data_IF_008823904643
#
_entry.id   IF_008823904643
#
_cell.length_a   1.000
_cell.length_b   1.000
_cell.length_c   1.000
_cell.angle_alpha   90.00
_cell.angle_beta   90.00
_cell.angle_gamma   90.00
#
_symmetry.space_group_name_H-M   'P 1'
#
loop_
_entity.id
_entity.type
_entity.pdbx_description
1 polymer ?
#
# COMPACT_ATOMS: atom_id res chain seq x y z
N UNK A 1 8.39 -2.36 3.20
CA UNK A 1 8.71 -1.74 2.17
C UNK A 1 8.71 -2.84 1.01
N UNK A 2 7.14 -1.72 0.08
CA UNK A 2 7.59 -3.14 -1.06
C UNK A 2 6.94 -1.88 -2.48
N UNK A 3 8.13 -2.84 -3.56
CA UNK A 3 8.11 -1.69 -4.61
C UNK A 3 7.59 -2.53 -5.86
N UNK A 4 6.89 -2.30 -6.66
CA UNK A 4 5.88 -2.52 -7.59
C UNK A 4 6.30 -2.09 -9.14
N UNK A 5 6.75 -2.75 -10.13
CA UNK A 5 7.06 -2.31 -11.46
C UNK A 5 5.96 -3.19 -11.92
N UNK A 6 5.06 -2.00 -12.59
CA UNK A 6 3.83 -3.00 -13.44
C UNK A 6 4.51 -3.27 -14.60
N UNK A 7 3.99 -3.64 -15.97
CA UNK A 7 3.76 -4.31 -16.86
C UNK A 7 4.06 -2.61 -17.87
N UNK A 8 3.31 -1.91 -17.35
CA UNK A 8 3.17 -0.35 -18.73
C UNK A 8 4.31 0.93 -17.83
N UNK A 9 5.46 -0.01 -16.88
CA UNK A 9 6.46 0.64 -16.62
C UNK A 9 6.19 2.07 -15.62
N UNK A 10 5.21 1.37 -14.53
CA UNK A 10 4.61 2.38 -13.45
C UNK A 10 5.41 1.67 -12.27
N UNK A 11 6.10 2.73 -11.79
CA UNK A 11 6.84 2.43 -10.73
C UNK A 11 6.41 2.86 -9.37
N UNK A 12 5.82 2.38 -8.36
CA UNK A 12 5.08 2.41 -7.30
C UNK A 12 5.12 1.58 -6.09
N UNK A 13 4.83 2.04 -5.25
CA UNK A 13 4.94 1.27 -3.66
C UNK A 13 4.24 1.66 -2.17
N UNK A 14 4.61 1.00 -1.59
CA UNK A 14 3.97 1.32 0.02
C UNK A 14 4.92 1.30 0.93
N UNK A 15 4.57 1.59 1.36
CA UNK A 15 5.56 1.72 2.85
C UNK A 15 4.38 1.17 4.35
N UNK A 16 4.98 0.04 5.05
CA UNK A 16 4.03 -0.04 6.34
C UNK A 16 5.70 -0.37 7.43
N UNK A 17 5.26 0.07 8.28
CA UNK A 17 6.38 -0.60 9.55
C UNK A 17 6.08 -1.70 10.35
N UNK A 18 5.14 -2.49 9.51
CA UNK A 18 4.73 -4.16 10.10
C UNK A 18 5.05 -5.42 9.15
N UNK A 19 5.66 -5.72 9.55
CA UNK A 19 5.41 -7.18 8.39
C UNK A 19 3.97 -7.73 8.34
N UNK A 20 4.31 -8.70 7.17
CA UNK A 20 2.68 -9.07 6.91
C UNK A 20 2.58 -10.64 7.48
N UNK A 21 1.82 -10.81 8.05
CA UNK A 21 1.34 -12.03 8.95
C UNK A 21 0.33 -13.04 8.49
N UNK A 22 -0.83 -12.48 7.65
CA UNK A 22 -1.16 -13.75 7.27
C UNK A 22 -2.41 -14.02 8.25
N UNK A 23 -2.22 -13.51 9.18
CA UNK A 23 -3.50 -13.74 10.42
C UNK A 23 -4.87 -13.17 10.44
N UNK A 24 -5.94 -12.86 9.27
CA UNK A 24 -6.64 -12.83 8.96
C UNK A 24 -7.48 -11.31 9.49
N UNK A 25 -6.61 -10.28 9.74
CA UNK A 25 -6.94 -9.28 10.20
C UNK A 25 -6.55 -7.44 9.76
N UNK A 26 -7.60 -6.70 9.76
CA UNK A 26 -7.19 -5.19 9.41
C UNK A 26 -5.81 -4.90 10.61
N UNK A 27 -4.84 -3.81 9.72
CA UNK A 27 -3.74 -3.78 10.73
C UNK A 27 -3.74 -2.25 10.55
N UNK A 28 -3.87 -1.63 12.12
CA UNK A 28 -3.65 -0.08 12.33
C UNK A 28 -2.05 0.12 11.72
N UNK A 29 -1.60 1.05 11.05
CA UNK A 29 0.26 1.47 10.80
C UNK A 29 -0.43 2.95 10.46
N UNK A 30 -0.16 3.99 11.60
CA UNK A 30 0.21 5.20 11.31
C UNK A 30 1.14 5.69 10.21
N UNK A 31 1.96 5.05 10.08
CA UNK A 31 2.94 5.38 9.72
C UNK A 31 3.13 5.06 8.25
N UNK A 32 1.94 4.06 7.71
CA UNK A 32 1.75 3.78 6.21
C UNK A 32 1.56 4.72 5.49
N UNK A 33 2.20 4.72 4.65
CA UNK A 33 1.64 5.72 3.17
C UNK A 33 2.05 4.59 1.75
N UNK A 34 1.08 5.04 1.09
CA UNK A 34 2.01 4.78 -0.49
C UNK A 34 2.52 5.59 -1.52
N UNK A 35 3.20 5.19 -2.34
CA UNK A 35 4.63 6.01 -3.19
C UNK A 35 3.76 6.20 -4.64
N UNK A 36 4.43 6.97 -5.13
CA UNK A 36 4.47 6.62 -6.91
C UNK A 36 6.18 7.08 -6.97
N UNK A 37 6.80 6.65 -7.96
CA UNK A 37 8.20 7.15 -8.45
C UNK A 37 8.32 7.63 -10.12
N UNK A 38 7.71 6.43 -10.89
CA UNK A 38 7.91 6.29 -11.89
C UNK A 38 6.34 6.68 -12.52
N UNK A 39 5.96 7.40 -13.58
CA UNK A 39 4.76 7.29 -14.43
C UNK A 39 4.92 7.80 -15.81
N UNK A 40 4.80 6.21 -16.44
CA UNK A 40 4.89 7.28 -17.58
C UNK A 40 4.33 8.37 -18.46
N UNK A 41 3.04 8.63 -18.13
CA UNK A 41 2.79 9.85 -18.39
C UNK A 41 3.06 10.84 -18.11
N UNK A 42 4.21 11.46 -17.34
CA UNK A 42 4.65 12.44 -16.77
C UNK A 42 4.27 12.95 -15.71
N UNK A 43 3.31 12.00 -14.88
CA UNK A 43 2.52 12.06 -13.10
C UNK A 43 3.94 12.19 -12.65
N UNK A 44 4.31 13.20 -12.26
CA UNK A 44 5.48 14.14 -10.54
C UNK A 44 5.22 12.87 -9.58
N UNK A 45 6.67 12.43 -9.27
CA UNK A 45 6.64 11.22 -7.72
C UNK A 45 5.87 12.00 -6.54
N UNK A 46 4.80 11.50 -5.63
CA UNK A 46 4.20 11.81 -4.70
C UNK A 46 4.34 10.64 -3.89
N UNK A 47 4.10 10.73 -2.78
CA UNK A 47 3.73 10.29 -1.35
C UNK A 47 2.07 10.44 -0.70
N UNK A 48 1.41 9.75 -0.92
CA UNK A 48 -0.21 9.48 -0.18
C UNK A 48 -0.41 8.86 1.19
N UNK A 49 0.13 9.56 2.12
CA UNK A 49 -0.11 9.32 3.66
C UNK A 49 -1.99 8.83 3.60
N UNK A 50 -1.67 7.89 5.05
CA UNK A 50 -2.82 7.80 5.37
C UNK A 50 -3.46 8.60 6.27
N UNK A 51 -5.26 8.92 6.04
CA UNK A 51 -5.63 9.48 6.20
C UNK A 51 -5.96 9.20 7.98
N UNK A 52 -6.48 10.09 8.94
CA UNK A 52 -6.39 9.84 9.99
C UNK A 52 -7.76 8.83 10.53
N UNK A 53 -8.71 9.06 9.54
CA UNK A 53 -9.84 8.08 9.94
C UNK A 53 -9.63 6.51 9.49
N UNK A 54 -8.97 6.42 8.65
CA UNK A 54 -8.68 4.64 7.80
C UNK A 54 -7.36 3.91 8.42
N UNK A 55 -6.75 4.76 9.85
CA UNK A 55 -5.44 3.85 10.24
C UNK A 55 -5.49 2.91 10.66
N UNK A 56 -7.00 1.93 11.17
CA UNK A 56 -7.04 0.91 11.63
C UNK A 56 -7.63 -0.20 10.17
N UNK A 57 -7.77 0.10 9.53
CA UNK A 57 -7.73 -0.48 8.09
C UNK A 57 -6.34 -0.48 6.74
N UNK A 58 -5.75 0.34 7.41
CA UNK A 58 -4.00 0.79 6.62
C UNK A 58 -3.73 -0.60 5.82
N UNK A 59 -3.28 -1.79 6.72
CA UNK A 59 -2.96 -2.72 5.52
C UNK A 59 -4.03 -4.21 6.39
N UNK A 60 -4.29 -5.38 5.19
CA UNK A 60 -4.73 -6.57 5.42
C UNK A 60 -4.86 -7.26 5.10
N UNK A 61 -4.15 -8.36 6.42
CA UNK A 61 -3.45 -9.15 6.63
C UNK A 61 -4.21 -10.86 6.37
N UNK A 62 -4.52 -10.43 5.21
CA UNK A 62 -5.77 -12.06 5.22
C UNK A 62 -5.12 -13.10 4.33
N UNK A 63 -4.95 -14.27 4.84
CA UNK A 63 -4.46 -15.27 4.02
C UNK A 63 -5.27 -15.86 3.00
N UNK A 64 -6.01 -15.31 2.53
CA UNK A 64 -7.11 -15.99 1.33
C UNK A 64 -7.03 -14.90 0.48
N UNK A 65 -5.95 -14.16 1.03
CA UNK A 65 -6.00 -13.14 -0.31
C UNK A 65 -4.29 -12.34 -0.17
N UNK A 66 -3.54 -12.00 -1.31
CA UNK A 66 -2.34 -11.16 -1.37
C UNK A 66 -2.47 -9.98 -0.55
N UNK A 67 -1.51 -9.63 0.17
CA UNK A 67 -1.56 -8.28 0.86
C UNK A 67 -2.28 -7.01 0.29
N UNK A 68 -2.94 -6.74 0.85
CA UNK A 68 -3.83 -5.03 0.33
C UNK A 68 -3.66 -4.21 1.56
N UNK A 69 -3.19 -2.72 1.09
CA UNK A 69 -2.99 -1.38 1.24
C UNK A 69 -4.18 -0.86 1.17
N UNK A 70 -4.18 -0.33 2.35
CA UNK A 70 -5.65 0.96 2.12
C UNK A 70 -6.54 0.49 2.41
N UNK A 71 -7.70 1.23 2.96
CA UNK A 71 -9.43 0.59 3.28
C UNK A 71 -9.99 0.48 1.64
N UNK A 72 -9.21 0.71 0.48
CA UNK A 72 -10.70 1.04 -0.36
C UNK A 72 -9.81 0.31 -1.05
N UNK A 73 -8.62 -1.23 -0.89
CA UNK A 73 -7.84 -1.64 -1.45
C UNK A 73 -7.25 -1.01 -2.50
N UNK A 74 -6.35 0.18 -2.16
CA UNK A 74 -5.95 0.57 -2.97
C UNK A 74 -4.60 0.09 -3.79
N UNK A 75 -3.59 -0.71 -3.55
CA UNK A 75 -3.07 -1.91 -3.72
C UNK A 75 -3.45 -3.16 -3.23
N UNK A 76 -3.51 -3.98 -4.28
CA UNK A 76 -3.68 -5.40 -4.07
C UNK A 76 -2.86 -6.33 -5.03
N UNK A 77 -1.78 -6.75 -4.20
CA UNK A 77 -0.81 -7.50 -4.89
C UNK A 77 -1.50 -8.96 -5.68
#
# INVERSE_FOLDING_TARGET
MTIILSNNNYLFGVFTAIPWTSDNSNKSVEAAFLFNLTNPQGIPSNIYRIVPTEVGNAVRHYSTFDPIFGNGSDICL
#
